data_IF_645855804844
#
_entry.id   IF_645855804844
#
_cell.length_a   1.000
_cell.length_b   1.000
_cell.length_c   1.000
_cell.angle_alpha   90.00
_cell.angle_beta   90.00
_cell.angle_gamma   90.00
#
_symmetry.space_group_name_H-M   'P 1'
#
loop_
_entity.id
_entity.type
_entity.pdbx_description
1 polymer ?
#
# COMPACT_ATOMS: atom_id res chain seq x y z
N UNK A 1 30.43 -31.90 16.47
CA UNK A 1 29.55 -32.86 15.23
C UNK A 1 27.73 -31.73 15.72
N UNK A 2 27.61 -31.53 14.72
CA UNK A 2 26.25 -30.65 14.42
C UNK A 2 25.53 -31.60 14.19
N UNK A 3 24.32 -31.27 15.26
CA UNK A 3 22.69 -31.85 15.35
C UNK A 3 22.33 -31.10 14.13
N UNK A 4 21.65 -32.02 13.08
CA UNK A 4 20.73 -31.77 12.36
C UNK A 4 19.75 -32.05 12.77
N UNK A 5 18.75 -30.53 12.45
CA UNK A 5 17.68 -30.68 13.02
C UNK A 5 16.82 -31.53 12.02
N UNK A 6 16.47 -32.91 12.27
CA UNK A 6 15.68 -33.38 11.20
C UNK A 6 14.22 -32.70 11.06
N UNK A 7 14.06 -32.39 10.20
CA UNK A 7 12.35 -32.22 9.98
C UNK A 7 11.20 -32.87 10.21
N UNK A 8 10.81 -33.07 11.24
CA UNK A 8 9.72 -34.34 11.35
C UNK A 8 8.74 -34.43 10.47
N UNK A 9 8.78 -35.60 9.49
CA UNK A 9 7.28 -35.96 8.79
C UNK A 9 6.37 -36.14 9.22
N UNK A 10 4.71 -35.16 9.74
CA UNK A 10 4.13 -35.80 10.32
C UNK A 10 3.28 -36.33 9.30
N UNK A 11 2.94 -37.60 9.35
CA UNK A 11 2.21 -38.35 8.47
C UNK A 11 0.78 -38.14 8.92
N UNK A 12 0.20 -37.64 7.97
CA UNK A 12 -1.66 -36.76 8.47
C UNK A 12 -2.75 -37.50 7.31
N UNK A 13 -3.82 -38.15 7.88
CA UNK A 13 -4.92 -38.68 6.71
C UNK A 13 -5.72 -37.45 6.09
N UNK A 14 -6.19 -37.88 4.60
CA UNK A 14 -6.44 -36.93 3.69
C UNK A 14 -7.71 -36.64 4.85
N UNK A 15 -8.64 -36.82 5.55
CA UNK A 15 -9.59 -36.21 6.78
C UNK A 15 -8.41 -35.47 7.74
N UNK A 16 -7.50 -35.07 7.99
CA UNK A 16 -7.32 -34.33 9.51
C UNK A 16 -6.26 -32.85 7.90
N UNK A 17 -6.18 -33.58 7.21
CA UNK A 17 -5.49 -32.61 5.64
C UNK A 17 -6.74 -31.29 5.68
N UNK A 18 -7.65 -32.47 5.19
CA UNK A 18 -9.22 -31.58 4.71
C UNK A 18 -9.62 -30.69 5.95
N UNK A 19 -9.54 -30.76 7.21
CA UNK A 19 -9.63 -30.49 8.69
C UNK A 19 -8.84 -29.42 9.01
N UNK A 20 -7.80 -28.85 8.51
CA UNK A 20 -7.16 -28.36 8.77
C UNK A 20 -6.84 -27.57 7.70
N UNK A 21 -7.95 -27.02 6.67
CA UNK A 21 -8.23 -26.52 5.27
C UNK A 21 -9.39 -26.26 5.03
N UNK A 22 -10.41 -27.28 6.15
CA UNK A 22 -12.12 -26.93 5.51
C UNK A 22 -12.53 -26.59 6.96
N UNK A 23 -13.27 -25.06 6.75
CA UNK A 23 -14.24 -24.69 6.99
C UNK A 23 -14.61 -24.71 8.73
N UNK A 24 -13.82 -24.58 9.65
CA UNK A 24 -14.24 -25.31 10.78
C UNK A 24 -15.15 -23.87 11.69
N UNK A 25 -16.24 -23.69 11.87
CA UNK A 25 -16.97 -22.82 12.32
C UNK A 25 -16.49 -23.19 14.20
N UNK A 26 -15.82 -22.29 14.29
CA UNK A 26 -15.42 -22.46 16.12
C UNK A 26 -16.24 -21.58 16.52
N UNK A 27 -16.96 -22.67 17.40
CA UNK A 27 -18.41 -22.37 18.04
C UNK A 27 -17.96 -20.89 19.27
N UNK A 28 -19.03 -19.79 19.16
CA UNK A 28 -18.70 -18.60 19.09
C UNK A 28 -18.54 -17.29 18.68
N UNK A 29 -18.30 -17.51 17.20
CA UNK A 29 -18.08 -16.65 16.39
C UNK A 29 -16.81 -15.82 16.09
N UNK A 30 -15.90 -16.65 16.68
CA UNK A 30 -14.28 -15.66 16.58
C UNK A 30 -13.96 -16.06 15.04
N UNK A 31 -13.03 -14.22 15.03
CA UNK A 31 -12.67 -14.37 14.22
C UNK A 31 -10.99 -14.97 14.10
N UNK A 32 -10.32 -14.76 13.08
CA UNK A 32 -9.16 -14.91 13.21
C UNK A 32 -8.53 -13.17 12.90
N UNK A 33 -7.65 -12.97 14.04
CA UNK A 33 -7.05 -11.58 13.79
C UNK A 33 -5.78 -11.91 13.24
N UNK A 34 -5.08 -11.03 12.07
CA UNK A 34 -3.67 -11.39 11.09
C UNK A 34 -3.31 -10.06 11.24
N UNK A 35 -2.11 -9.31 11.07
CA UNK A 35 -1.60 -8.32 10.20
C UNK A 35 -1.50 -8.40 8.85
N UNK A 36 -2.41 -7.47 8.32
CA UNK A 36 -2.28 -7.43 7.14
C UNK A 36 -2.00 -5.57 6.57
N UNK A 37 -2.05 -5.53 5.12
CA UNK A 37 -1.58 -4.71 4.24
C UNK A 37 -2.46 -4.65 3.51
N UNK A 38 -3.75 -3.31 3.42
CA UNK A 38 -3.92 -3.36 2.53
C UNK A 38 -3.70 -1.48 1.17
N UNK A 39 -3.29 -2.55 0.03
CA UNK A 39 -2.68 -1.39 -0.45
C UNK A 39 -3.52 -0.97 -1.85
N UNK A 40 -3.46 0.07 -3.22
CA UNK A 40 -3.53 0.46 -4.20
C UNK A 40 -2.39 1.38 -4.58
N UNK A 41 -1.85 1.32 -6.02
CA UNK A 41 -0.84 2.06 -6.72
C UNK A 41 -1.63 2.28 -7.49
N UNK A 42 -1.81 3.73 -8.18
CA UNK A 42 -2.09 4.74 -9.18
C UNK A 42 -1.04 5.62 -10.02
N UNK A 43 -1.17 5.52 -11.42
CA UNK A 43 -0.36 5.94 -11.97
C UNK A 43 -0.81 7.52 -11.80
N UNK A 44 0.27 8.63 -11.60
CA UNK A 44 0.02 10.16 -11.58
C UNK A 44 0.26 10.36 -13.04
N UNK A 45 -0.35 10.74 -13.85
CA UNK A 45 -0.76 11.75 -14.91
C UNK A 45 -0.62 13.31 -15.09
N UNK A 46 0.73 13.52 -15.82
CA UNK A 46 1.04 14.85 -16.10
C UNK A 46 0.03 15.86 -16.55
N UNK A 47 0.31 17.07 -16.25
CA UNK A 47 -0.68 17.91 -16.93
C UNK A 47 -2.08 17.62 -16.67
N UNK A 48 -2.65 16.55 -16.18
CA UNK A 48 -3.68 16.37 -16.06
C UNK A 48 -4.29 15.97 -14.31
N UNK A 49 -3.69 15.56 -13.80
CA UNK A 49 -4.09 14.62 -12.63
C UNK A 49 -4.12 16.18 -11.49
N UNK A 50 -5.48 16.49 -10.64
CA UNK A 50 -5.48 17.12 -9.90
C UNK A 50 -6.08 16.49 -8.44
N UNK A 51 -6.56 15.36 -9.10
CA UNK A 51 -7.09 14.25 -8.04
C UNK A 51 -6.86 13.01 -8.39
N UNK A 52 -6.62 11.91 -7.41
CA UNK A 52 -6.26 10.51 -7.37
C UNK A 52 -7.19 9.80 -6.82
N UNK A 53 -8.05 8.94 -7.08
CA UNK A 53 -8.56 7.79 -6.27
C UNK A 53 -7.87 6.29 -6.60
N UNK A 54 -8.42 5.57 -5.48
CA UNK A 54 -7.66 4.58 -4.92
C UNK A 54 -8.92 3.90 -4.77
N UNK A 55 -8.73 2.30 -4.49
CA UNK A 55 -9.63 1.51 -4.49
C UNK A 55 -10.73 1.32 -5.16
N UNK A 56 -11.08 2.18 -6.10
CA UNK A 56 -12.07 2.10 -7.05
C UNK A 56 -12.65 0.69 -7.32
N UNK A 57 -11.03 0.45 -8.28
CA UNK A 57 -11.21 -1.30 -8.90
C UNK A 57 -10.23 -2.24 -8.62
N UNK A 58 -10.58 -3.19 -9.01
CA UNK A 58 -9.40 -4.33 -8.55
C UNK A 58 -8.70 -4.36 -9.42
N UNK A 59 -7.18 -4.12 -9.15
CA UNK A 59 -6.14 -4.09 -9.66
C UNK A 59 -5.74 -5.50 -10.91
N UNK A 60 -5.51 -5.82 -11.58
CA UNK A 60 -5.20 -6.82 -12.92
C UNK A 60 -4.13 -7.38 -12.29
N UNK A 61 -3.06 -6.56 -12.38
CA UNK A 61 -1.37 -6.51 -11.48
C UNK A 61 -1.08 -6.60 -10.27
N UNK A 62 -1.49 -7.48 -9.58
CA UNK A 62 -1.11 -8.10 -7.74
C UNK A 62 -0.14 -7.39 -7.44
N UNK A 63 1.04 -6.74 -7.77
CA UNK A 63 1.90 -5.97 -7.52
C UNK A 63 1.30 -4.26 -7.14
N UNK A 64 0.30 -3.99 -8.25
CA UNK A 64 -0.52 -2.50 -7.91
C UNK A 64 -1.14 -2.32 -7.07
N UNK A 65 -2.07 -3.64 -6.51
CA UNK A 65 -3.10 -3.30 -5.52
C UNK A 65 -3.20 -4.65 -4.87
N UNK A 66 -3.83 -5.00 -4.09
CA UNK A 66 -4.26 -6.26 -3.31
C UNK A 66 -6.02 -5.89 -2.75
N UNK A 67 -6.61 -5.57 -3.24
CA UNK A 67 -8.60 -5.97 -3.13
C UNK A 67 -8.54 -6.55 -4.36
N UNK A 68 -9.78 -6.97 -3.40
CA UNK A 68 -10.87 -8.59 -3.81
C UNK A 68 -12.22 -7.79 -4.55
N UNK A 69 -12.73 -6.61 -3.95
CA UNK A 69 -13.11 -5.56 -4.77
C UNK A 69 -13.46 -4.33 -4.70
N UNK A 70 -13.82 -3.78 -5.70
CA UNK A 70 -13.53 -2.16 -5.95
C UNK A 70 -14.52 -1.52 -4.69
N UNK A 71 -13.58 -1.20 -3.89
CA UNK A 71 -13.69 -0.38 -2.75
C UNK A 71 -14.93 -1.24 -1.46
N UNK A 72 -14.59 -2.59 -1.14
CA UNK A 72 -15.06 -3.14 -0.48
C UNK A 72 -14.18 -4.47 -0.05
N UNK A 73 -14.75 -4.61 0.78
CA UNK A 73 -14.08 -5.92 2.39
C UNK A 73 -14.91 -7.00 1.53
N UNK A 74 -14.33 -8.34 1.52
CA UNK A 74 -15.49 -9.19 1.64
C UNK A 74 -16.58 -9.52 2.61
N UNK A 75 -17.06 -10.10 2.59
CA UNK A 75 -18.18 -10.97 3.88
C UNK A 75 -17.49 -11.19 5.08
N UNK A 76 -18.21 -10.61 6.19
CA UNK A 76 -17.45 -11.08 7.11
C UNK A 76 -15.73 -10.84 7.43
N UNK A 77 -15.48 -9.30 6.72
CA UNK A 77 -14.28 -8.70 7.00
C UNK A 77 -13.94 -7.89 7.67
N UNK A 78 -13.18 -7.57 8.49
CA UNK A 78 -13.16 -5.95 9.16
C UNK A 78 -11.26 -5.57 9.12
N UNK A 79 -11.40 -4.36 8.72
CA UNK A 79 -10.00 -4.26 8.63
C UNK A 79 -10.05 -2.71 9.62
N UNK A 80 -8.98 -3.44 11.02
CA UNK A 80 -8.49 -2.39 11.63
C UNK A 80 -7.58 -1.30 11.49
N UNK A 81 -7.78 -0.53 11.36
CA UNK A 81 -6.42 0.26 10.46
C UNK A 81 -5.84 1.05 11.75
N UNK A 82 -4.18 0.47 11.92
CA UNK A 82 -2.96 1.11 12.73
C UNK A 82 -2.71 2.32 12.22
N UNK A 83 -1.64 2.24 11.13
CA UNK A 83 -1.06 2.67 10.62
C UNK A 83 -1.50 3.33 8.99
N UNK A 84 -1.57 4.45 8.16
CA UNK A 84 -2.38 4.71 7.05
C UNK A 84 -0.55 5.40 6.06
N UNK A 85 -0.32 5.33 4.93
CA UNK A 85 0.73 5.37 4.52
C UNK A 85 0.56 6.20 2.77
N UNK A 86 1.27 6.96 2.33
CA UNK A 86 1.39 7.24 0.94
C UNK A 86 2.74 7.63 0.40
N UNK A 87 2.45 6.62 -0.53
CA UNK A 87 4.14 6.15 -0.70
C UNK A 87 4.53 6.96 -2.28
N UNK A 88 4.59 7.80 -2.95
CA UNK A 88 5.33 8.21 -4.20
C UNK A 88 6.32 7.31 -4.50
N UNK A 89 6.38 6.85 -6.43
CA UNK A 89 7.23 6.18 -6.26
C UNK A 89 7.56 6.95 -8.58
N UNK A 90 8.80 7.14 -8.20
CA UNK A 90 9.20 7.86 -9.65
C UNK A 90 10.39 6.74 -9.88
N UNK A 91 10.22 6.40 -10.99
CA UNK A 91 11.15 5.64 -11.79
C UNK A 91 12.36 6.53 -12.78
N UNK A 92 13.81 6.86 -11.97
CA UNK A 92 14.40 7.45 -13.15
C UNK A 92 14.44 7.31 -14.90
N UNK A 93 14.46 7.90 -16.07
CA UNK A 93 14.70 7.69 -17.03
C UNK A 93 16.11 7.23 -17.53
N UNK A 94 17.35 7.42 -16.74
CA UNK A 94 18.58 7.29 -16.91
C UNK A 94 19.17 7.78 -15.73
N UNK A 95 20.77 7.31 -15.88
CA UNK A 95 21.67 7.95 -14.39
C UNK A 95 22.12 8.70 -14.30
N UNK A 96 22.14 9.25 -13.72
CA UNK A 96 22.81 10.70 -13.00
C UNK A 96 21.51 12.43 -13.72
N UNK A 97 21.69 12.44 -14.87
CA UNK A 97 20.63 13.47 -15.17
C UNK A 97 19.30 13.11 -14.63
N UNK A 98 18.40 11.79 -15.58
CA UNK A 98 17.35 10.87 -14.96
C UNK A 98 16.66 11.56 -13.73
N UNK A 99 18.16 11.15 -12.60
CA UNK A 99 17.91 11.47 -11.09
C UNK A 99 17.60 12.38 -10.66
N UNK A 100 18.25 13.54 -10.73
CA UNK A 100 18.35 15.10 -10.83
C UNK A 100 16.87 15.48 -11.33
N UNK A 101 16.36 15.02 -12.24
CA UNK A 101 14.45 14.95 -13.03
C UNK A 101 13.52 14.68 -12.14
N UNK A 102 13.73 13.00 -11.68
CA UNK A 102 12.68 12.73 -10.65
C UNK A 102 13.03 13.02 -9.64
N UNK A 103 13.67 13.79 -8.80
CA UNK A 103 13.45 14.38 -7.20
C UNK A 103 13.04 15.90 -7.85
N UNK A 104 13.04 16.34 -8.99
CA UNK A 104 12.75 17.39 -9.08
C UNK A 104 10.61 17.40 -9.32
N UNK A 105 10.70 16.81 -10.14
CA UNK A 105 9.08 16.21 -10.29
C UNK A 105 8.58 15.52 -8.92
N UNK A 106 9.04 14.44 -8.31
CA UNK A 106 8.65 14.52 -6.49
C UNK A 106 8.40 15.66 -6.12
N UNK A 107 9.44 16.94 -6.17
CA UNK A 107 9.31 18.17 -5.33
C UNK A 107 8.04 18.60 -5.79
N UNK A 108 8.06 18.81 -7.05
CA UNK A 108 6.81 19.49 -7.51
C UNK A 108 5.05 18.58 -7.54
N UNK A 109 5.52 17.32 -7.33
CA UNK A 109 3.77 16.81 -6.70
C UNK A 109 3.43 16.96 -5.10
N UNK A 110 4.29 16.49 -4.30
CA UNK A 110 4.76 16.87 -2.90
C UNK A 110 4.78 17.86 -2.15
N UNK A 111 5.69 18.86 -2.55
CA UNK A 111 5.97 19.58 -1.50
C UNK A 111 5.71 21.12 -2.23
N UNK A 112 5.16 21.09 -3.52
CA UNK A 112 4.70 22.60 -4.25
C UNK A 112 3.13 22.14 -4.26
N UNK A 113 2.74 21.08 -4.87
CA UNK A 113 1.51 20.79 -5.06
C UNK A 113 0.50 20.58 -3.74
N UNK A 114 1.12 20.28 -2.78
CA UNK A 114 0.85 19.85 -1.32
C UNK A 114 -0.64 18.82 -1.21
N UNK A 115 -0.17 17.90 -1.57
CA UNK A 115 -1.70 16.82 -1.73
C UNK A 115 -1.89 16.48 0.00
N UNK A 116 -3.00 16.28 -0.25
CA UNK A 116 -3.83 15.66 1.17
C UNK A 116 -4.30 14.82 0.88
N UNK A 117 -4.42 13.52 2.01
CA UNK A 117 -5.27 12.46 1.85
C UNK A 117 -6.52 12.59 2.81
N UNK A 118 -7.18 11.81 1.58
CA UNK A 118 -8.61 11.17 3.04
C UNK A 118 -8.89 10.33 2.54
N UNK A 119 -9.19 9.02 3.45
CA UNK A 119 -10.28 8.23 3.17
C UNK A 119 -11.59 8.57 3.43
N UNK A 120 -12.60 8.20 2.48
CA UNK A 120 -13.93 8.40 3.12
C UNK A 120 -14.49 6.85 2.94
N UNK A 121 -15.42 6.43 4.20
CA UNK A 121 -15.94 4.89 4.69
C UNK A 121 -16.90 5.45 4.63
N UNK A 122 -18.35 5.29 3.83
CA UNK A 122 -19.75 5.21 3.18
C UNK A 122 -19.52 7.09 2.99
N UNK A 123 -20.74 7.41 3.87
CA UNK A 123 -20.51 9.07 4.24
C UNK A 123 -19.76 9.49 4.91
N UNK A 124 -18.59 8.84 5.80
CA UNK A 124 -17.63 9.26 6.77
C UNK A 124 -16.84 9.19 6.33
N UNK A 125 -16.17 10.86 6.77
CA UNK A 125 -14.73 11.28 6.08
C UNK A 125 -13.48 11.29 6.85
N UNK A 126 -12.49 10.99 6.96
CA UNK A 126 -11.30 10.50 8.16
C UNK A 126 -10.39 11.11 7.13
N UNK A 127 -9.89 12.25 7.12
CA UNK A 127 -9.04 13.04 6.04
C UNK A 127 -8.69 14.60 6.28
N UNK A 128 -8.00 15.03 5.34
CA UNK A 128 -7.31 16.34 4.87
C UNK A 128 -5.89 16.67 5.84
N UNK A 129 -5.53 14.93 6.09
CA UNK A 129 -3.83 15.32 6.58
C UNK A 129 -3.01 15.15 5.34
N UNK A 130 -2.14 16.17 5.14
CA UNK A 130 -1.15 16.82 4.33
C UNK A 130 -0.29 14.91 4.05
N UNK A 131 -0.25 14.77 3.06
CA UNK A 131 0.81 13.49 2.25
C UNK A 131 2.08 13.44 3.13
N UNK A 132 2.67 14.98 3.24
CA UNK A 132 3.76 14.72 3.84
C UNK A 132 4.02 14.29 4.98
N UNK A 133 2.99 13.74 5.85
CA UNK A 133 2.74 13.45 7.26
C UNK A 133 2.96 11.73 7.32
N UNK A 134 2.68 11.39 5.92
CA UNK A 134 2.90 10.02 5.69
C UNK A 134 4.09 9.11 5.61
N UNK A 135 5.17 9.98 6.00
CA UNK A 135 6.27 8.88 6.10
C UNK A 135 7.17 9.70 6.90
N UNK A 136 8.77 9.30 7.05
CA UNK A 136 9.73 9.67 8.31
C UNK A 136 10.51 10.73 7.15
N UNK A 137 10.47 11.78 7.94
CA UNK A 137 11.57 12.96 7.25
C UNK A 137 11.08 13.92 6.21
N UNK A 138 9.67 14.12 5.58
CA UNK A 138 9.29 14.89 4.93
C UNK A 138 10.71 15.52 3.52
N UNK A 139 11.09 14.78 3.66
CA UNK A 139 12.41 14.70 2.45
C UNK A 139 12.45 13.93 1.68
N UNK A 140 13.61 13.92 0.66
CA UNK A 140 13.94 12.89 -0.06
C UNK A 140 14.30 12.03 0.43
N UNK A 141 13.60 10.57 0.28
CA UNK A 141 14.45 9.25 0.72
C UNK A 141 15.10 8.66 -0.33
N UNK A 142 16.58 8.65 -0.43
CA UNK A 142 17.55 8.43 -1.15
C UNK A 142 17.20 6.62 -2.30
N UNK A 143 18.12 6.43 -3.37
CA UNK A 143 17.93 5.34 -3.94
C UNK A 143 17.92 4.01 -3.05
N UNK A 144 17.38 3.14 -3.61
CA UNK A 144 17.99 1.83 -3.39
C UNK A 144 18.21 0.87 -4.55
N UNK A 145 19.55 0.39 -4.39
CA UNK A 145 20.12 -0.27 -5.11
C UNK A 145 20.06 -1.85 -5.31
N UNK A 146 19.31 -2.51 -5.99
CA UNK A 146 19.58 -4.09 -6.29
C UNK A 146 21.05 -4.35 -7.23
N UNK A 147 21.17 -5.07 -6.15
CA UNK A 147 22.96 -5.75 -7.30
C UNK A 147 22.35 -6.96 -7.91
N UNK A 148 22.04 -6.63 -9.40
CA UNK A 148 21.80 -7.43 -10.06
C UNK A 148 23.37 -7.84 -10.39
N UNK A 149 23.23 -8.44 -11.88
CA UNK A 149 25.10 -9.07 -11.78
C UNK A 149 26.26 -8.30 -12.19
N UNK A 150 27.27 -8.11 -12.27
CA UNK A 150 28.21 -7.72 -12.45
C UNK A 150 28.01 -6.69 -13.65
N UNK A 151 27.51 -5.46 -13.94
CA UNK A 151 27.63 -4.67 -15.17
C UNK A 151 26.00 -3.94 -15.09
N UNK A 152 25.10 -4.42 -14.31
CA UNK A 152 23.71 -4.42 -14.44
C UNK A 152 23.31 -3.43 -13.36
N UNK A 153 22.92 -2.58 -13.38
CA UNK A 153 22.74 -1.68 -12.45
C UNK A 153 20.91 -1.63 -12.68
N UNK A 154 20.07 -2.06 -11.99
CA UNK A 154 18.65 -1.83 -11.84
C UNK A 154 18.66 -0.85 -11.20
N UNK A 155 18.05 0.22 -11.01
CA UNK A 155 17.85 1.77 -10.99
C UNK A 155 16.47 1.38 -9.97
N UNK A 156 16.04 1.40 -8.97
CA UNK A 156 14.63 1.14 -8.84
C UNK A 156 14.19 2.73 -7.67
N UNK A 157 13.14 3.19 -7.82
CA UNK A 157 12.30 4.25 -8.09
C UNK A 157 13.06 5.26 -6.44
N UNK A 158 12.67 6.11 -7.11
CA UNK A 158 13.03 7.57 -6.43
C UNK A 158 11.81 7.59 -4.91
N UNK A 159 12.16 7.58 -3.76
CA UNK A 159 11.06 7.50 -2.99
C UNK A 159 10.78 7.88 -2.14
N UNK A 160 9.87 8.65 -0.71
CA UNK A 160 9.74 8.86 -0.22
C UNK A 160 10.48 8.11 1.49
N UNK A 161 11.16 8.42 1.78
CA UNK A 161 12.11 7.74 3.28
C UNK A 161 11.30 6.89 3.33
N UNK A 162 11.62 5.55 4.25
CA UNK A 162 11.00 4.48 4.43
C UNK A 162 10.39 4.85 5.83
N UNK A 163 9.44 5.70 6.12
CA UNK A 163 8.80 5.60 7.81
C UNK A 163 7.47 4.83 7.79
N UNK A 164 6.92 4.81 8.83
CA UNK A 164 6.34 4.10 9.18
C UNK A 164 4.77 4.45 9.53
N UNK A 165 4.33 5.45 8.34
CA UNK A 165 3.15 6.06 8.32
C UNK A 165 2.76 6.75 8.84
N UNK A 166 1.44 7.50 8.74
CA UNK A 166 0.45 8.68 9.94
C UNK A 166 -0.24 7.17 10.99
N UNK A 167 0.39 7.36 12.19
CA UNK A 167 -0.18 6.51 12.85
C UNK A 167 -1.65 7.00 13.16
N UNK A 168 -2.53 6.12 13.36
CA UNK A 168 -4.36 6.25 14.18
C UNK A 168 -4.43 5.08 14.93
N UNK A 169 -4.00 4.38 15.28
CA UNK A 169 -4.00 3.55 16.93
C UNK A 169 -5.15 2.52 16.53
N UNK A 170 -5.49 1.59 15.72
CA UNK A 170 -7.24 1.19 15.62
C UNK A 170 -8.57 1.96 15.46
N UNK A 171 -8.10 3.47 15.73
CA UNK A 171 -9.01 3.75 15.71
C UNK A 171 -9.89 3.96 14.46
N UNK A 172 -9.86 3.29 13.42
CA UNK A 172 -10.19 3.39 11.97
C UNK A 172 -10.46 1.95 11.76
N UNK A 173 -11.51 1.60 11.18
CA UNK A 173 -12.20 0.03 10.92
C UNK A 173 -12.81 0.43 9.83
N UNK A 174 -12.43 -0.54 8.80
CA UNK A 174 -12.98 -0.66 7.51
C UNK A 174 -14.08 -1.92 7.83
N UNK A 175 -15.30 -1.51 7.72
CA UNK A 175 -16.36 -3.07 7.83
C UNK A 175 -16.44 -3.80 6.39
N UNK A 176 -16.90 -4.89 6.99
CA UNK A 176 -17.25 -5.31 5.24
C UNK A 176 -18.52 -4.84 5.52
N UNK A 177 -18.38 -5.14 3.32
CA UNK A 177 -19.21 -4.45 2.32
C UNK A 177 -19.73 -3.02 2.44
N UNK A 178 -18.78 -2.26 3.18
CA UNK A 178 -18.78 -1.12 3.37
C UNK A 178 -17.74 -0.29 2.31
N UNK A 179 -18.84 0.82 1.30
CA UNK A 179 -18.16 1.30 0.27
C UNK A 179 -16.94 2.26 0.90
N UNK A 180 -15.94 1.88 0.30
CA UNK A 180 -14.69 3.43 0.86
C UNK A 180 -13.59 3.32 -0.10
N UNK A 181 -13.62 4.63 0.10
CA UNK A 181 -12.47 5.59 -1.01
C UNK A 181 -11.39 5.92 -0.27
N UNK A 182 -10.30 5.83 -0.81
CA UNK A 182 -9.00 6.36 -0.79
C UNK A 182 -9.21 7.74 -1.46
N UNK A 183 -8.59 9.01 -1.59
CA UNK A 183 -8.45 10.07 -2.61
C UNK A 183 -6.92 10.93 -1.91
N UNK A 184 -6.25 11.34 -3.16
CA UNK A 184 -5.07 12.28 -3.15
C UNK A 184 -5.43 13.55 -3.75
N UNK A 185 -6.11 14.37 -3.11
CA UNK A 185 -6.15 15.78 -3.39
C UNK A 185 -4.92 16.87 -3.85
N UNK A 186 -4.23 17.31 -5.16
CA UNK A 186 -3.07 18.26 -4.79
C UNK A 186 -3.71 19.48 -5.20
N UNK A 187 -3.01 20.72 -4.85
CA UNK A 187 -3.69 21.94 -4.72
C UNK A 187 -3.94 22.12 -6.26
N UNK A 188 -3.39 22.15 -7.43
CA UNK A 188 -3.49 22.04 -8.61
C UNK A 188 -3.17 21.13 -9.21
N UNK A 189 -3.34 21.51 -10.77
CA UNK A 189 -2.73 20.06 -11.86
C UNK A 189 -1.67 20.22 -11.69
N UNK A 190 -0.78 18.65 -11.16
CA UNK A 190 0.77 18.10 -11.28
C UNK A 190 0.98 17.98 -12.64
N UNK A 191 1.95 19.01 -12.71
CA UNK A 191 2.88 19.00 -14.15
C UNK A 191 4.49 18.84 -13.76
N UNK A 192 4.91 17.34 -14.29
CA UNK A 192 6.02 16.82 -14.43
C UNK A 192 6.93 17.76 -15.43
N UNK A 193 8.28 17.70 -15.42
CA UNK A 193 8.77 18.02 -16.80
C UNK A 193 8.88 16.56 -17.53
N UNK A 194 8.79 15.40 -17.25
CA UNK A 194 8.69 14.85 -18.02
C UNK A 194 7.89 13.30 -18.04
N UNK A 195 7.51 12.26 -19.17
CA UNK A 195 6.67 11.74 -19.04
C UNK A 195 7.00 10.59 -17.92
N UNK A 196 7.45 10.55 -16.87
CA UNK A 196 8.43 9.29 -16.13
C UNK A 196 7.10 8.53 -15.17
N UNK A 197 7.35 6.92 -15.24
CA UNK A 197 6.52 6.54 -14.57
C UNK A 197 6.13 6.66 -13.04
N UNK A 198 5.22 7.68 -13.12
CA UNK A 198 5.34 8.27 -11.71
C UNK A 198 3.92 7.99 -11.20
N UNK A 199 4.05 6.53 -10.01
CA UNK A 199 3.07 6.11 -9.00
C UNK A 199 3.20 6.80 -8.00
N UNK A 200 1.26 6.18 -7.37
CA UNK A 200 1.64 7.09 -5.84
C UNK A 200 0.45 5.53 -5.38
N UNK A 201 1.49 5.05 -4.30
CA UNK A 201 0.70 3.82 -3.52
C UNK A 201 0.35 4.45 -1.96
N UNK A 202 -1.27 4.28 -2.43
CA UNK A 202 -2.20 4.53 -0.64
C UNK A 202 -2.28 3.04 0.00
N UNK A 203 -2.17 2.66 1.37
CA UNK A 203 -1.92 1.63 1.90
C UNK A 203 -2.39 1.90 3.49
N UNK A 204 -3.18 1.03 3.54
CA UNK A 204 -3.58 0.51 5.24
C UNK A 204 -3.27 -0.34 5.77
N UNK A 205 -2.39 -0.36 7.30
CA UNK A 205 -1.59 -1.47 7.81
C UNK A 205 -2.42 -1.57 8.75
N UNK A 206 -2.75 -2.76 9.25
CA UNK A 206 -3.02 -2.94 10.75
C UNK A 206 -3.38 -4.49 10.81
N UNK A 207 -4.78 -4.86 11.70
CA UNK A 207 -5.29 -5.71 11.86
C UNK A 207 -6.52 -6.13 10.62
N UNK A 208 -6.32 -7.96 10.25
CA UNK A 208 -7.71 -7.88 9.33
C UNK A 208 -8.36 -8.88 10.27
N UNK A 209 -9.69 -8.79 10.89
CA UNK A 209 -10.23 -9.50 11.33
C UNK A 209 -11.26 -10.54 10.53
N UNK A 210 -10.98 -11.64 10.15
CA UNK A 210 -12.18 -12.76 9.03
C UNK A 210 -12.11 -13.96 9.82
N UNK A 211 -13.22 -14.73 8.90
CA UNK A 211 -13.66 -15.71 9.28
C UNK A 211 -12.24 -17.11 9.96
N UNK A 212 -12.24 -17.76 10.45
CA UNK A 212 -11.23 -18.93 10.46
C UNK A 212 -11.82 -19.64 9.51
N UNK A 213 -11.32 -20.22 8.62
CA UNK A 213 -11.32 -21.59 7.60
C UNK A 213 -10.55 -22.57 8.38
#
# INVERSE_FOLDING_TARGET
MSTGTTFKIVNRTKAQLRAMVSPQSVGGGNLQAIPYVLFDSQLLTSGTTQQMNFFQSVQADKTLGNMWSGGMLPVDTWLEIEWMWVYPQIRPDSVTTGMVGAWGDYDVAMIEERPTHTLTIQDKEYGQIPASFFGQEGGQGGFGYNEAAAGVVHQDYVTHGQGRGFWVGGQIIIPPQAGFLAQIRFAGIVTTASARDFRITVGYQGTLHRPIL
#
